data_IF_688876381828
#
_entry.id   IF_688876381828
#
_cell.length_a   1.000
_cell.length_b   1.000
_cell.length_c   1.000
_cell.angle_alpha   90.00
_cell.angle_beta   90.00
_cell.angle_gamma   90.00
#
_symmetry.space_group_name_H-M   'P 1'
#
loop_
_entity.id
_entity.type
_entity.pdbx_description
1 polymer ?
#
# COMPACT_ATOMS: atom_id res chain seq x y z
N UNK A 1 -6.87 3.57 -14.20
CA UNK A 1 -5.18 3.02 -13.90
C UNK A 1 -5.40 1.92 -12.60
N UNK A 2 -5.12 1.18 -12.26
CA UNK A 2 -4.81 0.22 -11.01
C UNK A 2 -4.43 0.46 -10.03
N UNK A 3 -4.29 1.11 -8.47
CA UNK A 3 -3.45 1.88 -7.67
C UNK A 3 -3.20 0.85 -6.60
N UNK A 4 -1.65 0.93 -6.32
CA UNK A 4 -1.12 -0.26 -5.31
C UNK A 4 -0.52 0.79 -4.40
N UNK A 5 -0.97 0.15 -2.74
CA UNK A 5 -0.22 0.93 -1.56
C UNK A 5 1.20 0.28 -1.21
N UNK A 6 2.04 0.93 -0.93
CA UNK A 6 3.15 -0.04 -0.60
C UNK A 6 3.83 0.72 0.28
N UNK A 7 3.92 -0.59 1.55
CA UNK A 7 4.33 -0.11 3.18
C UNK A 7 5.07 -0.78 4.05
N UNK A 8 6.10 -1.39 3.12
CA UNK A 8 7.03 -2.11 4.23
C UNK A 8 8.19 -1.34 4.07
N UNK A 9 8.53 -1.30 4.97
CA UNK A 9 9.89 -0.69 5.39
C UNK A 9 11.29 -1.04 4.27
N UNK A 10 11.32 -2.20 5.00
CA UNK A 10 12.64 -2.28 3.93
C UNK A 10 12.44 -1.83 1.98
N UNK A 11 11.31 -1.54 1.60
CA UNK A 11 10.90 -1.74 0.23
C UNK A 11 10.52 0.04 0.06
N UNK A 12 10.14 0.77 0.70
CA UNK A 12 9.52 2.55 0.59
C UNK A 12 11.29 2.97 0.79
N UNK A 13 12.09 2.44 1.65
CA UNK A 13 13.43 3.01 2.46
C UNK A 13 14.31 3.23 0.86
N UNK A 14 14.15 2.28 -0.06
CA UNK A 14 15.20 1.68 -0.98
C UNK A 14 14.61 2.04 -2.57
N UNK A 15 13.71 1.88 -2.28
CA UNK A 15 12.73 1.63 -3.70
C UNK A 15 13.08 0.09 -4.32
N UNK A 16 12.43 -0.98 -3.79
CA UNK A 16 13.01 -2.22 -4.43
C UNK A 16 12.85 -2.59 -5.40
N UNK A 17 13.17 -3.52 -6.63
CA UNK A 17 13.12 -3.90 -7.99
C UNK A 17 12.01 -5.13 -8.08
N UNK A 18 11.30 -5.02 -6.75
CA UNK A 18 10.06 -5.86 -7.24
C UNK A 18 8.98 -5.11 -7.31
N UNK A 19 9.30 -3.87 -7.40
CA UNK A 19 8.37 -2.59 -7.68
C UNK A 19 8.00 -2.49 -9.40
N UNK A 20 8.97 -3.43 -10.00
CA UNK A 20 8.81 -3.34 -11.33
C UNK A 20 7.86 -4.05 -12.16
N UNK A 21 7.33 -5.29 -11.15
CA UNK A 21 6.70 -6.36 -11.65
C UNK A 21 4.97 -5.59 -11.74
N UNK A 22 4.89 -4.60 -10.50
CA UNK A 22 4.11 -3.64 -10.38
C UNK A 22 3.34 -2.54 -11.75
N UNK A 23 4.99 -1.84 -11.98
CA UNK A 23 4.53 -0.94 -13.10
C UNK A 23 4.52 -1.33 -14.31
N UNK A 24 4.97 -2.62 -14.33
CA UNK A 24 5.27 -3.21 -15.79
C UNK A 24 3.49 -3.54 -16.15
N UNK A 25 2.85 -4.16 -15.03
CA UNK A 25 1.38 -4.36 -15.04
C UNK A 25 0.45 -2.95 -14.67
N UNK A 26 1.11 -2.22 -14.96
CA UNK A 26 0.15 -0.74 -15.46
C UNK A 26 -0.22 -0.59 -14.26
N UNK A 27 -0.01 -1.18 -12.65
CA UNK A 27 -0.71 -0.11 -11.60
C UNK A 27 0.62 0.89 -11.00
N UNK A 28 -0.26 2.01 -10.76
CA UNK A 28 0.18 3.40 -10.01
C UNK A 28 0.90 2.87 -8.71
N UNK A 29 2.13 2.84 -8.28
CA UNK A 29 2.45 2.84 -7.11
C UNK A 29 2.30 3.89 -6.39
N UNK A 30 1.51 3.66 -4.85
CA UNK A 30 2.04 4.94 -3.90
C UNK A 30 2.47 3.76 -2.75
N UNK A 31 3.72 4.52 -2.82
CA UNK A 31 4.79 4.52 -1.86
C UNK A 31 4.94 5.38 -0.20
N UNK A 32 4.26 4.48 1.09
CA UNK A 32 4.30 5.56 2.04
C UNK A 32 5.61 6.23 2.45
N UNK A 33 5.53 6.70 3.93
CA UNK A 33 6.88 6.97 3.83
C UNK A 33 8.28 6.82 4.14
N UNK A 34 8.89 6.79 3.77
CA UNK A 34 10.72 6.18 2.86
C UNK A 34 11.25 5.56 4.83
N UNK A 35 10.90 4.15 4.66
CA UNK A 35 12.15 3.63 6.01
C UNK A 35 11.01 3.73 7.10
N UNK A 36 9.51 4.45 7.18
CA UNK A 36 8.34 4.34 8.51
C UNK A 36 7.21 3.52 8.01
N UNK A 37 7.06 3.03 9.18
CA UNK A 37 5.53 2.24 9.21
C UNK A 37 3.97 3.77 8.86
N UNK A 38 3.22 3.39 8.55
CA UNK A 38 2.29 4.62 8.40
C UNK A 38 1.54 4.15 8.60
N UNK A 39 1.10 5.52 9.56
CA UNK A 39 -0.20 5.69 10.58
C UNK A 39 -1.07 5.15 10.42
N UNK A 40 -2.34 5.13 10.96
CA UNK A 40 -3.73 4.45 10.62
C UNK A 40 -4.60 5.80 10.11
N UNK A 41 -4.20 7.39 10.24
CA UNK A 41 -4.93 8.15 9.29
C UNK A 41 -3.98 7.75 8.09
N UNK A 42 -2.84 7.75 7.49
CA UNK A 42 -2.56 7.62 6.32
C UNK A 42 -3.29 6.07 5.55
N UNK A 43 -3.33 4.97 6.45
CA UNK A 43 -4.05 4.11 5.81
C UNK A 43 -5.26 4.13 4.70
N UNK A 44 -6.10 5.05 6.15
CA UNK A 44 -7.77 5.56 5.73
C UNK A 44 -7.80 6.87 4.69
N UNK A 45 -6.51 7.30 5.12
CA UNK A 45 -6.62 8.14 3.69
C UNK A 45 -5.81 7.90 2.30
N UNK A 46 -5.27 6.98 2.14
CA UNK A 46 -4.68 6.67 0.72
C UNK A 46 -5.47 5.05 0.28
N UNK A 47 -5.87 4.25 1.53
CA UNK A 47 -6.54 2.89 0.68
C UNK A 47 -7.67 2.84 0.08
N UNK A 48 -9.17 3.89 0.56
CA UNK A 48 -10.33 4.11 -0.12
C UNK A 48 -9.73 4.12 -1.70
N UNK A 49 -8.79 4.82 -2.08
CA UNK A 49 -8.12 4.67 -3.74
C UNK A 49 -7.56 3.67 -4.37
N UNK A 50 -7.36 2.65 -3.25
CA UNK A 50 -6.16 1.55 -4.05
C UNK A 50 -7.08 0.35 -4.23
N UNK A 51 -6.37 -0.29 -4.96
CA UNK A 51 -7.14 -1.81 -5.88
C UNK A 51 -6.49 -2.49 -4.89
N UNK A 52 -5.00 -2.59 -4.77
CA UNK A 52 -4.54 -3.16 -3.96
C UNK A 52 -3.31 -2.63 -2.82
N UNK A 53 -2.91 -3.61 -1.68
CA UNK A 53 -2.32 -3.68 -0.38
C UNK A 53 -1.11 -4.47 -0.31
N UNK A 54 0.53 -4.04 -0.70
CA UNK A 54 1.76 -4.37 -0.65
C UNK A 54 1.81 -4.29 1.38
N UNK A 55 0.89 -4.49 2.16
CA UNK A 55 1.43 -4.43 3.39
C UNK A 55 2.68 -5.05 4.21
N UNK A 56 3.18 -4.22 5.37
CA UNK A 56 4.13 -4.69 5.93
C UNK A 56 3.33 -4.91 7.40
N UNK A 57 3.97 -4.53 8.14
CA UNK A 57 3.40 -4.91 9.61
C UNK A 57 3.02 -4.37 10.61
N UNK A 58 2.37 -3.01 9.94
CA UNK A 58 1.63 -2.36 10.54
C UNK A 58 0.14 -3.23 10.84
N UNK A 59 -0.39 -2.66 11.89
CA UNK A 59 -2.09 -3.01 12.32
C UNK A 59 -3.12 -2.68 11.07
N UNK A 60 -3.99 -3.55 10.76
CA UNK A 60 -5.20 -3.10 9.52
C UNK A 60 -6.20 -3.69 10.46
N UNK A 61 -6.89 -2.39 11.33
CA UNK A 61 -8.10 -2.68 11.65
C UNK A 61 -9.56 -2.54 11.00
N UNK A 62 -10.37 -3.23 11.84
CA UNK A 62 -11.61 -3.31 10.80
C UNK A 62 -12.22 -1.62 9.93
N UNK A 63 -11.91 -0.74 10.62
CA UNK A 63 -12.14 0.66 9.97
C UNK A 63 -11.46 0.29 8.70
N UNK A 64 -10.50 0.34 8.92
CA UNK A 64 -9.32 0.66 7.70
C UNK A 64 -10.00 -0.38 6.64
N UNK A 65 -10.54 -1.66 6.81
CA UNK A 65 -10.77 -2.82 6.18
C UNK A 65 -12.37 -2.04 5.07
N UNK A 66 -12.99 -1.39 6.25
CA UNK A 66 -14.10 -1.19 5.72
C UNK A 66 -14.15 0.15 4.77
N UNK A 67 -13.11 1.10 5.41
CA UNK A 67 -12.95 2.21 4.21
C UNK A 67 -11.95 2.16 3.30
N UNK A 68 -11.87 0.48 3.03
CA UNK A 68 -11.05 0.46 1.84
C UNK A 68 -11.71 0.04 0.74
N UNK A 69 -13.04 0.21 -0.01
CA UNK A 69 -13.96 0.28 -0.91
C UNK A 69 -13.77 -0.58 -2.12
N UNK A 70 -12.29 -0.30 -2.50
CA UNK A 70 -12.10 -0.44 -3.79
C UNK A 70 -10.85 -1.70 -3.45
N UNK A 71 -10.32 -1.96 -2.10
CA UNK A 71 -9.60 -2.95 -1.88
C UNK A 71 -9.77 -4.25 -2.29
N UNK A 72 -9.17 -4.80 -3.10
CA UNK A 72 -9.18 -6.45 -3.58
C UNK A 72 -8.50 -7.46 -3.29
N UNK A 73 -7.20 -6.93 -2.39
CA UNK A 73 -6.01 -7.84 -2.47
C UNK A 73 -5.17 -7.14 -0.87
N UNK A 74 -5.25 -8.00 -0.05
CA UNK A 74 -4.00 -7.43 1.03
C UNK A 74 -2.59 -8.56 0.84
N UNK A 75 -1.47 -8.06 0.41
CA UNK A 75 -0.38 -8.81 0.55
C UNK A 75 0.57 -9.00 1.50
N UNK A 76 0.36 -9.76 2.66
CA UNK A 76 1.84 -9.44 3.45
C UNK A 76 2.79 -10.04 3.54
#
# INVERSE_FOLDING_TARGET
MKKVYVTPRSITKNRHPSLKRLEDANFKIILATPGKQPTREQQLQILPECDAYLAGIEPIDEEILEGSTKLRIISR
#
